data_IF_304770534672
#
_entry.id   IF_304770534672
#
_cell.length_a   1.000
_cell.length_b   1.000
_cell.length_c   1.000
_cell.angle_alpha   90.00
_cell.angle_beta   90.00
_cell.angle_gamma   90.00
#
_symmetry.space_group_name_H-M   'P 1'
#
loop_
_entity.id
_entity.type
_entity.pdbx_description
1 polymer ?
#
# COMPACT_ATOMS: atom_id res chain seq x y z
N UNK A 1 1.52 -0.22 10.50
CA UNK A 1 2.09 -0.90 9.75
C UNK A 1 3.31 -0.58 9.33
N UNK A 2 4.28 -1.54 9.28
CA UNK A 2 5.48 -1.58 9.35
C UNK A 2 6.29 -1.60 7.23
N UNK A 3 6.35 -0.05 6.98
CA UNK A 3 7.00 -0.27 5.81
C UNK A 3 8.44 -0.81 5.66
N UNK A 4 8.45 -1.91 5.31
CA UNK A 4 9.91 -2.20 4.84
C UNK A 4 10.33 -1.46 4.11
N UNK A 5 11.74 -1.01 4.97
CA UNK A 5 12.82 -0.24 4.33
C UNK A 5 13.52 -0.94 3.11
N UNK A 6 13.73 -0.63 2.50
CA UNK A 6 15.05 -2.00 1.35
C UNK A 6 16.21 -2.08 2.24
N UNK A 7 16.99 -2.83 2.40
CA UNK A 7 17.90 -3.38 2.94
C UNK A 7 19.19 -2.91 3.24
N UNK A 8 19.23 -1.45 2.23
CA UNK A 8 20.52 -0.68 2.01
C UNK A 8 19.90 1.09 2.65
N UNK A 9 19.07 1.27 3.25
CA UNK A 9 18.76 2.29 4.15
C UNK A 9 18.36 2.96 2.89
N UNK A 10 17.79 2.16 1.85
CA UNK A 10 17.24 3.35 0.40
C UNK A 10 15.85 2.85 0.46
N UNK A 11 15.01 3.88 0.44
CA UNK A 11 13.20 4.45 0.39
C UNK A 11 12.88 3.60 -0.89
N UNK A 12 11.98 2.97 -0.97
CA UNK A 12 11.41 2.42 -2.62
C UNK A 12 10.89 3.69 -3.35
N UNK A 13 11.27 3.05 -4.22
CA UNK A 13 10.17 4.05 -5.40
C UNK A 13 8.84 4.02 -5.13
N UNK A 14 7.96 2.92 -4.88
CA UNK A 14 7.20 2.36 -5.09
C UNK A 14 6.91 1.17 -3.90
N UNK A 15 5.48 1.58 -3.08
CA UNK A 15 5.20 1.12 -1.66
C UNK A 15 3.87 0.57 -2.31
N UNK A 16 3.76 -1.04 -2.26
CA UNK A 16 2.52 -1.51 -1.84
C UNK A 16 2.11 -1.92 -0.55
N UNK A 17 0.81 -1.66 -0.53
CA UNK A 17 0.34 -1.48 0.54
C UNK A 17 -1.57 -2.09 0.48
N UNK A 18 -0.99 -3.89 1.22
CA UNK A 18 -2.02 -4.64 1.06
C UNK A 18 -3.25 -4.19 2.52
N UNK A 19 -4.49 -3.78 1.34
CA UNK A 19 -5.87 -3.59 2.56
C UNK A 19 -6.47 -4.70 2.42
N UNK A 20 -6.91 -5.76 3.52
CA UNK A 20 -8.53 -6.31 4.01
C UNK A 20 -9.41 -5.40 4.28
N UNK A 21 -10.38 -5.10 2.82
CA UNK A 21 -11.61 -4.76 3.63
C UNK A 21 -12.37 -5.52 4.04
N UNK A 22 -13.37 -4.72 4.76
CA UNK A 22 -14.67 -5.21 5.21
C UNK A 22 -15.56 -3.92 4.55
N UNK A 23 -16.66 -4.83 3.92
CA UNK A 23 -17.36 -3.98 3.15
C UNK A 23 -18.68 -3.93 4.44
N UNK A 24 -19.08 -2.98 4.92
CA UNK A 24 -19.99 -2.49 5.90
C UNK A 24 -21.61 -3.01 4.96
N UNK A 25 -22.67 -3.90 5.34
CA UNK A 25 -23.79 -4.56 4.71
C UNK A 25 -23.28 -5.42 3.61
N UNK A 26 -22.30 -6.11 3.77
CA UNK A 26 -22.18 -7.71 3.20
C UNK A 26 -21.68 -9.06 4.25
N UNK A 27 -23.02 -9.39 4.05
CA UNK A 27 -22.54 -10.95 5.32
C UNK A 27 -21.63 -11.29 5.31
N UNK A 28 -21.14 -12.15 6.21
CA UNK A 28 -20.20 -13.60 6.65
C UNK A 28 -19.29 -13.94 5.87
N UNK A 29 -18.87 -12.63 4.64
CA UNK A 29 -17.74 -13.18 3.55
C UNK A 29 -16.57 -12.18 3.72
N UNK A 30 -15.36 -12.51 4.25
CA UNK A 30 -14.15 -11.88 4.02
C UNK A 30 -13.96 -11.22 2.13
N UNK A 31 -13.75 -10.10 2.40
CA UNK A 31 -13.60 -8.67 0.98
C UNK A 31 -12.22 -9.62 0.45
N UNK A 32 -11.92 -9.47 -0.97
CA UNK A 32 -10.86 -10.10 -1.11
C UNK A 32 -9.58 -9.00 -0.61
N UNK A 33 -8.32 -9.34 -0.37
CA UNK A 33 -7.44 -8.06 -0.25
C UNK A 33 -7.11 -7.29 -1.18
N UNK A 34 -7.03 -6.22 -1.50
CA UNK A 34 -6.75 -5.17 -2.45
C UNK A 34 -5.47 -4.62 -2.10
N UNK A 35 -4.60 -4.51 -3.30
CA UNK A 35 -3.35 -3.63 -3.21
C UNK A 35 -3.64 -2.75 -3.36
N UNK A 36 -2.94 -1.31 -2.37
CA UNK A 36 -3.22 0.18 -2.70
C UNK A 36 -1.51 0.38 -2.89
N UNK A 37 -1.56 0.97 -4.29
CA UNK A 37 0.04 1.34 -4.57
C UNK A 37 0.57 2.86 -4.61
N UNK A 38 0.99 3.25 -4.02
CA UNK A 38 1.77 4.18 -3.90
C UNK A 38 3.06 4.68 -4.66
N UNK A 39 3.29 5.11 -5.49
CA UNK A 39 4.35 6.08 -5.58
C UNK A 39 5.65 7.12 -5.54
N UNK A 40 6.50 7.30 -4.85
CA UNK A 40 7.27 8.54 -4.42
C UNK A 40 7.35 9.91 -5.59
N UNK A 41 6.96 10.90 -4.95
CA UNK A 41 6.41 12.22 -5.72
C UNK A 41 7.77 13.07 -5.14
N UNK A 42 8.20 13.18 -3.79
CA UNK A 42 9.38 13.82 -3.73
C UNK A 42 9.71 13.72 -2.33
N UNK A 43 9.87 14.78 -1.85
CA UNK A 43 10.31 14.98 -0.05
C UNK A 43 9.71 16.25 0.68
N UNK A 44 9.23 16.18 1.38
CA UNK A 44 8.31 17.47 2.33
C UNK A 44 9.12 17.21 3.80
N UNK A 45 9.96 18.82 3.77
CA UNK A 45 10.13 18.48 5.79
C UNK A 45 11.08 17.75 6.08
N UNK A 46 11.88 16.72 4.65
CA UNK A 46 13.14 16.02 5.26
C UNK A 46 11.91 14.48 5.17
N UNK A 47 11.13 14.25 4.91
CA UNK A 47 9.95 13.02 4.90
C UNK A 47 9.76 12.64 3.28
N UNK A 48 10.01 11.15 3.20
CA UNK A 48 9.97 11.35 1.52
C UNK A 48 8.21 11.09 1.53
N UNK A 49 7.85 11.55 0.05
CA UNK A 49 6.23 11.96 0.32
C UNK A 49 6.07 11.03 -1.05
N UNK A 50 5.17 10.01 -0.90
CA UNK A 50 4.13 8.73 -1.68
C UNK A 50 2.66 9.47 -2.25
N UNK A 51 2.70 9.46 -3.30
CA UNK A 51 1.17 9.69 -4.05
C UNK A 51 0.44 8.49 -4.33
N UNK A 52 -0.65 7.91 -3.67
CA UNK A 52 -1.67 7.32 -4.29
C UNK A 52 -1.70 7.15 -5.50
N UNK A 53 -1.58 6.23 -6.43
CA UNK A 53 -1.27 5.57 -7.70
C UNK A 53 -3.07 4.76 -8.12
N UNK A 54 -3.51 4.36 -7.14
CA UNK A 54 -4.41 3.20 -7.55
C UNK A 54 -4.69 2.24 -6.55
N UNK A 55 -5.68 1.26 -6.78
CA UNK A 55 -5.73 -0.32 -6.05
C UNK A 55 -5.78 -0.90 -6.48
N UNK A 56 -5.32 -2.36 -7.13
CA UNK A 56 -5.59 -3.45 -7.78
C UNK A 56 -5.89 -4.79 -6.91
N UNK A 57 -6.63 -5.96 -7.34
CA UNK A 57 -6.66 -6.66 -6.73
C UNK A 57 -5.52 -7.34 -6.11
N UNK A 58 -4.80 -8.00 -4.85
CA UNK A 58 -4.08 -8.53 -4.60
C UNK A 58 -4.05 -10.02 -5.06
N UNK A 59 -3.14 -10.40 -5.76
CA UNK A 59 -2.72 -11.76 -6.41
C UNK A 59 -2.75 -12.52 -5.27
N UNK A 60 -3.69 -13.42 -5.49
CA UNK A 60 -3.86 -14.36 -4.40
C UNK A 60 -2.90 -15.44 -4.56
N UNK A 61 -1.50 -15.65 -3.34
CA UNK A 61 -0.64 -16.40 -3.13
C UNK A 61 -0.85 -17.81 -2.75
#
# INVERSE_FOLDING_TARGET
>A
MAVEAAAAGLLPDVVRVPQTGMYVGASDVPAPAVEHLYGRVGELAGEVVYQYRGCRPSAAS
#
